data_IF_862712754207
#
_entry.id   IF_862712754207
#
_cell.length_a   1.000
_cell.length_b   1.000
_cell.length_c   1.000
_cell.angle_alpha   90.00
_cell.angle_beta   90.00
_cell.angle_gamma   90.00
#
_symmetry.space_group_name_H-M   'P 1'
#
loop_
_entity.id
_entity.type
_entity.pdbx_description
1 polymer ?
#
# COMPACT_ATOMS: atom_id res chain seq x y z
N UNK A 1 8.63 -9.13 -14.16
CA UNK A 1 8.55 -9.48 -12.78
C UNK A 1 9.10 -7.77 -11.97
N UNK A 2 8.29 -7.71 -11.34
CA UNK A 2 8.45 -6.10 -10.34
C UNK A 2 9.23 -6.18 -9.16
N UNK A 3 9.05 -7.46 -8.76
CA UNK A 3 9.67 -8.08 -7.25
C UNK A 3 11.30 -7.47 -6.85
N UNK A 4 12.22 -7.44 -8.21
CA UNK A 4 13.83 -7.77 -7.98
C UNK A 4 14.17 -6.22 -7.85
N UNK A 5 13.49 -5.31 -7.92
CA UNK A 5 13.86 -3.92 -8.65
C UNK A 5 13.74 -2.95 -7.01
N UNK A 6 13.33 -3.64 -6.53
CA UNK A 6 12.74 -2.66 -4.78
C UNK A 6 11.30 -2.06 -4.54
N UNK A 7 11.31 -0.42 -4.24
CA UNK A 7 10.34 0.07 -4.31
C UNK A 7 10.50 1.28 -5.47
N UNK A 8 11.69 0.88 -6.33
CA UNK A 8 11.96 1.50 -7.58
C UNK A 8 11.20 1.21 -8.26
N UNK A 9 11.31 -0.36 -8.97
CA UNK A 9 10.16 -1.05 -9.51
C UNK A 9 9.23 -0.77 -8.93
N UNK A 10 8.67 -1.37 -8.11
CA UNK A 10 7.25 -1.54 -7.85
C UNK A 10 6.31 0.19 -7.97
N UNK A 11 7.39 1.17 -7.68
CA UNK A 11 6.73 2.50 -7.85
C UNK A 11 6.61 2.56 -9.42
N UNK A 12 7.57 2.25 -10.01
CA UNK A 12 7.68 2.15 -11.86
C UNK A 12 6.82 1.28 -12.35
N UNK A 13 6.54 0.24 -11.65
CA UNK A 13 5.32 -0.74 -12.66
C UNK A 13 3.69 -0.42 -12.05
N UNK A 14 3.42 0.19 -10.94
CA UNK A 14 2.26 0.64 -10.77
C UNK A 14 1.84 1.95 -11.63
N UNK A 15 2.75 2.95 -11.72
CA UNK A 15 2.88 3.77 -12.55
C UNK A 15 2.62 3.25 -14.45
N UNK A 16 3.17 2.38 -14.27
CA UNK A 16 3.25 1.82 -15.81
C UNK A 16 1.30 1.05 -16.04
N UNK A 17 0.85 0.54 -14.98
CA UNK A 17 -0.34 0.07 -14.84
C UNK A 17 -1.25 1.19 -14.91
N UNK A 18 -1.15 2.07 -14.23
CA UNK A 18 -2.29 3.05 -14.41
C UNK A 18 -2.19 4.14 -15.18
N UNK A 19 -1.23 4.11 -16.22
CA UNK A 19 -1.05 4.75 -17.79
C UNK A 19 -1.60 3.78 -18.57
N UNK A 20 -2.03 2.66 -18.13
CA UNK A 20 -2.52 1.76 -19.05
C UNK A 20 -1.56 1.25 -20.38
N UNK A 21 -0.15 1.55 -20.07
CA UNK A 21 0.94 0.92 -20.79
C UNK A 21 1.10 -0.71 -20.57
N UNK A 22 1.01 -1.38 -19.54
CA UNK A 22 0.63 -2.80 -20.00
C UNK A 22 -0.07 -3.36 -20.53
N UNK A 23 -1.35 -2.84 -20.57
CA UNK A 23 -2.45 -3.19 -21.57
C UNK A 23 -2.20 -2.79 -22.73
N UNK A 24 -1.70 -1.69 -23.06
CA UNK A 24 -1.35 -0.85 -24.58
C UNK A 24 -0.44 -2.07 -25.45
N UNK A 25 0.35 -2.51 -24.28
CA UNK A 25 1.57 -3.54 -25.45
C UNK A 25 1.63 -5.27 -25.26
N UNK A 26 0.09 -5.33 -24.51
CA UNK A 26 -0.02 -6.67 -24.27
C UNK A 26 1.16 -7.70 -23.26
N UNK A 27 1.38 -6.44 -22.31
CA UNK A 27 2.57 -6.92 -21.75
C UNK A 27 2.07 -7.42 -20.21
N UNK A 28 2.31 -8.73 -19.48
CA UNK A 28 1.85 -9.34 -18.80
C UNK A 28 2.63 -9.54 -17.73
N UNK A 29 2.07 -8.96 -15.96
CA UNK A 29 3.20 -9.30 -14.82
C UNK A 29 3.27 -10.19 -14.48
N UNK A 30 4.52 -10.77 -14.29
CA UNK A 30 4.47 -12.31 -13.71
C UNK A 30 4.92 -12.14 -12.39
N UNK A 31 4.16 -12.90 -11.68
CA UNK A 31 4.24 -12.85 -9.59
C UNK A 31 2.99 -12.13 -9.54
N UNK A 32 3.52 -11.48 -8.01
CA UNK A 32 2.22 -10.77 -7.78
C UNK A 32 1.98 -9.91 -8.91
N UNK A 33 0.48 -9.63 -8.87
CA UNK A 33 0.05 -8.57 -9.68
C UNK A 33 0.24 -7.38 -9.19
N UNK A 34 -0.37 -6.17 -9.80
CA UNK A 34 -0.50 -4.92 -9.43
C UNK A 34 -1.53 -4.28 -8.45
N UNK A 35 -2.62 -5.01 -8.34
CA UNK A 35 -3.52 -4.87 -7.34
C UNK A 35 -3.13 -5.68 -5.63
N UNK A 36 -2.49 -6.81 -6.32
CA UNK A 36 -1.43 -7.24 -4.75
C UNK A 36 -0.17 -6.21 -4.32
N UNK A 37 0.36 -5.68 -5.01
CA UNK A 37 1.20 -4.71 -4.59
C UNK A 37 0.70 -3.77 -3.94
N UNK A 38 -0.33 -2.91 -4.70
CA UNK A 38 -1.25 -1.60 -3.62
C UNK A 38 -1.68 -2.11 -2.83
N UNK A 39 -1.95 -3.30 -2.56
CA UNK A 39 -2.66 -3.55 -1.44
C UNK A 39 -1.87 -3.69 -0.35
N UNK A 40 -0.74 -4.01 -0.67
CA UNK A 40 0.03 -3.88 0.57
C UNK A 40 1.25 -2.98 0.77
N UNK A 41 0.96 -1.51 -0.03
CA UNK A 41 1.48 -0.20 -0.04
C UNK A 41 1.14 0.99 1.06
N UNK A 42 -0.38 0.76 1.05
CA UNK A 42 -1.25 1.26 1.54
C UNK A 42 -1.42 0.91 3.44
N UNK A 43 -0.69 1.83 4.07
CA UNK A 43 -1.03 0.89 5.22
C UNK A 43 -2.25 0.50 5.49
N UNK A 44 -3.39 1.56 5.47
CA UNK A 44 -4.56 1.61 5.96
C UNK A 44 -5.15 0.53 5.24
N UNK A 45 -5.15 0.30 4.13
CA UNK A 45 -5.50 -1.19 3.29
C UNK A 45 -4.93 -2.27 4.05
N UNK A 46 -3.83 -1.85 4.60
CA UNK A 46 -3.06 -3.17 4.73
C UNK A 46 -3.39 -3.87 6.11
N UNK A 47 -3.93 -2.92 6.92
CA UNK A 47 -4.35 -2.68 8.21
C UNK A 47 -5.70 -3.29 8.18
N UNK A 48 -6.80 -3.09 7.15
CA UNK A 48 -7.98 -3.43 6.81
C UNK A 48 -8.21 -5.05 6.43
N UNK A 49 -7.35 -5.06 5.48
CA UNK A 49 -7.06 -6.46 4.79
C UNK A 49 -6.73 -7.52 5.95
N UNK A 50 -5.39 -7.32 6.68
CA UNK A 50 -5.01 -7.92 7.95
C UNK A 50 -6.30 -8.18 8.88
N UNK A 51 -6.99 -7.54 9.42
CA UNK A 51 -8.55 -7.69 10.40
C UNK A 51 -9.22 -8.37 9.73
N UNK A 52 -9.38 -7.82 8.42
CA UNK A 52 -10.49 -9.37 7.43
C UNK A 52 -10.15 -10.70 7.71
N UNK A 53 -8.74 -10.92 7.99
CA UNK A 53 -8.45 -11.91 7.71
C UNK A 53 -8.05 -12.71 9.18
N UNK A 54 -8.84 -11.92 10.08
CA UNK A 54 -8.35 -12.37 11.52
C UNK A 54 -7.00 -12.73 12.30
N UNK A 55 -6.03 -11.23 11.71
CA UNK A 55 -4.72 -11.43 12.10
C UNK A 55 -4.38 -10.45 12.83
N UNK A 56 -3.77 -10.52 14.55
CA UNK A 56 -3.87 -8.93 14.78
C UNK A 56 -2.92 -7.83 14.42
N UNK A 57 -3.21 -6.55 14.37
CA UNK A 57 -2.57 -5.62 14.17
C UNK A 57 -2.57 -4.70 15.49
N UNK A 58 -1.65 -3.78 15.58
CA UNK A 58 -0.84 -3.30 16.32
C UNK A 58 -2.48 -1.83 16.58
N UNK A 59 -2.55 -0.97 17.58
CA UNK A 59 -3.43 -0.14 17.47
C UNK A 59 -2.64 1.02 17.01
N UNK A 60 -3.13 1.60 15.48
CA UNK A 60 -2.88 2.19 15.13
C UNK A 60 -3.75 2.99 14.05
N UNK A 61 -3.33 4.42 12.91
CA UNK A 61 -4.15 5.35 12.72
C UNK A 61 -3.40 6.03 11.76
N UNK A 62 -3.99 5.70 10.64
CA UNK A 62 -3.08 6.46 9.23
C UNK A 62 -3.65 7.71 9.18
N UNK A 63 -2.32 8.68 8.73
CA UNK A 63 -2.82 10.65 8.82
C UNK A 63 -2.29 11.31 7.31
N UNK A 64 -2.51 12.04 6.81
CA UNK A 64 -2.46 12.64 5.69
C UNK A 64 -1.44 13.82 6.22
N UNK A 65 -1.79 14.59 7.29
CA UNK A 65 -1.02 16.13 7.78
C UNK A 65 -0.96 16.00 8.49
N UNK A 66 0.06 17.04 9.36
CA UNK A 66 0.80 17.47 9.86
C UNK A 66 0.03 17.20 11.40
N UNK A 67 -0.61 18.40 11.06
CA UNK A 67 -1.85 18.68 11.91
C UNK A 67 -2.80 17.47 12.30
N UNK A 68 -2.87 16.98 11.75
CA UNK A 68 -4.02 15.15 11.77
C UNK A 68 -3.00 14.71 12.79
N UNK A 69 -1.74 14.61 12.15
CA UNK A 69 -0.84 13.36 13.39
C UNK A 69 -0.70 14.32 14.70
N UNK A 70 -0.28 15.61 15.12
CA UNK A 70 -0.71 16.41 15.79
C UNK A 70 -1.86 16.34 17.12
N UNK A 71 -3.04 16.02 16.55
CA UNK A 71 -4.38 16.46 17.36
C UNK A 71 -4.04 14.98 17.26
N UNK A 72 -4.22 13.74 16.37
CA UNK A 72 -4.07 12.30 16.80
C UNK A 72 -3.01 12.16 17.66
N UNK A 73 -1.88 12.56 18.30
CA UNK A 73 -0.89 12.43 19.30
C UNK A 73 -1.59 12.94 20.72
N UNK A 74 -2.12 14.14 20.57
CA UNK A 74 -2.92 15.00 21.51
C UNK A 74 -4.04 13.86 22.21
N UNK A 75 -4.60 13.07 21.63
CA UNK A 75 -5.89 12.30 21.82
C UNK A 75 -5.23 10.77 22.13
N UNK A 76 -4.18 10.51 21.95
CA UNK A 76 -3.34 8.96 21.30
C UNK A 76 -2.94 9.11 23.11
N UNK A 77 -4.10 8.21 23.97
CA UNK A 77 -4.43 7.16 25.13
C UNK A 77 -3.36 6.19 24.83
N UNK A 78 -2.23 6.00 24.39
CA UNK A 78 -1.45 4.81 25.20
C UNK A 78 -0.39 5.50 26.09
N UNK A 79 -1.35 5.22 27.21
CA UNK A 79 -0.78 4.31 28.74
C UNK A 79 -2.44 4.76 29.54
#
# INVERSE_FOLDING_TARGET
MLSYGGQTALNCGVKLDEAGIFEKYGIKVLGTQIPGIMATEDRQRFKDNMQECGVPVLNSKTVHTFDDAKKLLKNWDIL
#
